data_IF_193897807650
#
_entry.id   IF_193897807650
#
_cell.length_a   1.000
_cell.length_b   1.000
_cell.length_c   1.000
_cell.angle_alpha   90.00
_cell.angle_beta   90.00
_cell.angle_gamma   90.00
#
_symmetry.space_group_name_H-M   'P 1'
#
loop_
_entity.id
_entity.type
_entity.pdbx_description
1 polymer ?
#
# COMPACT_ATOMS: atom_id res chain seq x y z
N UNK A 1 -12.90 11.78 1.04
CA UNK A 1 -11.48 11.67 2.34
C UNK A 1 -10.73 10.27 2.19
N UNK A 2 -9.07 11.04 2.17
CA UNK A 2 -7.86 9.87 2.70
C UNK A 2 -7.82 10.69 4.22
N UNK A 3 -7.37 8.94 4.62
CA UNK A 3 -7.44 8.59 6.42
C UNK A 3 -5.89 8.36 6.03
N UNK A 4 -5.24 9.29 6.73
CA UNK A 4 -3.52 8.71 7.08
C UNK A 4 -3.65 8.25 8.75
N UNK A 5 -3.04 6.77 8.23
CA UNK A 5 -2.60 5.98 9.61
C UNK A 5 -1.00 5.88 9.75
N UNK A 6 -1.04 6.02 11.55
CA UNK A 6 0.26 6.03 11.89
C UNK A 6 1.26 4.69 10.95
N UNK A 7 2.40 5.40 10.84
CA UNK A 7 3.68 4.68 10.06
C UNK A 7 3.86 3.45 10.67
N UNK A 8 4.28 2.06 9.99
CA UNK A 8 4.63 1.07 10.90
C UNK A 8 6.02 1.30 10.74
N UNK A 9 7.18 1.90 9.96
CA UNK A 9 8.66 1.40 9.54
C UNK A 9 9.37 2.24 9.89
N UNK A 10 8.80 3.15 10.65
CA UNK A 10 10.18 4.05 10.98
C UNK A 10 10.78 4.18 12.22
N UNK A 11 10.54 3.29 13.16
CA UNK A 11 11.04 2.50 14.74
C UNK A 11 11.23 1.39 14.44
N UNK A 12 12.11 0.80 15.55
CA UNK A 12 12.30 -0.59 15.90
C UNK A 12 11.38 -0.72 16.93
N UNK A 13 9.75 -1.01 16.25
CA UNK A 13 8.53 -1.26 17.25
C UNK A 13 8.55 -2.25 17.80
N UNK A 14 8.62 -1.98 19.29
CA UNK A 14 8.50 -3.12 20.05
C UNK A 14 6.83 -3.92 19.83
N UNK A 15 6.79 -5.31 20.08
CA UNK A 15 5.76 -5.97 20.12
C UNK A 15 4.37 -5.72 20.54
N UNK A 16 4.66 -4.84 21.54
CA UNK A 16 3.34 -4.04 22.29
C UNK A 16 2.89 -3.12 21.14
N UNK A 17 3.72 -2.61 20.73
CA UNK A 17 3.26 -1.26 20.01
C UNK A 17 2.66 -1.72 18.73
N UNK A 18 3.34 -3.10 17.57
CA UNK A 18 2.67 -3.97 17.17
C UNK A 18 1.33 -4.42 16.76
N UNK A 19 0.82 -4.47 18.17
CA UNK A 19 -0.42 -4.84 19.09
C UNK A 19 -1.82 -4.00 19.40
N UNK A 20 -0.92 -3.00 19.15
CA UNK A 20 -1.73 -1.82 19.67
C UNK A 20 -2.15 -1.17 18.06
N UNK A 21 -0.91 -1.15 17.18
CA UNK A 21 -1.10 -0.89 15.88
C UNK A 21 -1.86 -1.82 15.08
N UNK A 22 -2.24 -2.99 15.38
CA UNK A 22 -3.10 -3.60 14.94
C UNK A 22 -4.43 -3.49 15.31
N UNK A 23 -4.58 -3.41 16.48
CA UNK A 23 -5.70 -3.41 17.37
C UNK A 23 -6.67 -2.68 16.50
N UNK A 24 -5.62 -1.16 16.49
CA UNK A 24 -6.12 0.41 16.38
C UNK A 24 -6.55 0.25 14.65
N UNK A 25 -5.87 -0.44 13.81
CA UNK A 25 -6.47 -0.48 12.53
C UNK A 25 -7.44 -1.85 12.15
N UNK A 26 -8.00 -3.06 13.03
CA UNK A 26 -8.98 -3.75 13.04
C UNK A 26 -10.12 -2.53 13.72
N UNK A 27 -9.91 -1.87 14.34
CA UNK A 27 -11.07 -1.80 15.01
C UNK A 27 -11.71 -0.16 13.95
N UNK A 28 -10.66 0.36 13.38
CA UNK A 28 -11.13 1.39 12.28
C UNK A 28 -11.45 0.22 11.35
N UNK A 29 -10.97 -0.21 10.68
CA UNK A 29 -11.51 -1.05 9.64
C UNK A 29 -13.28 -1.99 10.33
N UNK A 30 -13.77 -2.48 11.37
CA UNK A 30 -14.67 -2.86 11.73
C UNK A 30 -16.05 -1.64 11.96
N UNK A 31 -15.43 -0.27 12.64
CA UNK A 31 -16.37 0.70 12.44
C UNK A 31 -16.16 1.98 11.43
N UNK A 32 -15.54 1.69 10.42
CA UNK A 32 -15.69 2.35 9.19
C UNK A 32 -16.42 1.99 8.07
N UNK A 33 -17.67 2.22 7.83
CA UNK A 33 -18.33 1.58 6.67
C UNK A 33 -18.51 2.52 5.64
N UNK A 34 -17.71 3.47 5.54
CA UNK A 34 -17.19 4.69 4.21
C UNK A 34 -15.91 4.48 3.70
N UNK A 35 -14.99 3.18 4.31
CA UNK A 35 -13.78 2.88 4.20
C UNK A 35 -13.76 1.80 2.60
N UNK A 36 -13.53 2.32 1.28
CA UNK A 36 -13.58 1.84 0.13
C UNK A 36 -11.84 0.58 -0.18
N UNK A 37 -10.94 1.53 0.16
CA UNK A 37 -9.42 0.75 -0.34
C UNK A 37 -8.61 0.99 0.82
N UNK A 38 -7.60 0.61 0.62
CA UNK A 38 -6.33 0.73 1.37
C UNK A 38 -5.24 0.65 0.60
N UNK A 39 -4.42 1.55 0.49
CA UNK A 39 -2.93 2.26 -0.48
C UNK A 39 -2.26 1.70 1.24
N UNK A 40 -0.92 0.67 0.62
CA UNK A 40 -0.03 0.86 1.67
C UNK A 40 0.86 0.94 0.61
N UNK A 41 2.18 1.76 1.49
CA UNK A 41 2.85 2.17 0.76
C UNK A 41 4.69 1.68 1.15
N UNK A 42 5.16 1.04 0.38
CA UNK A 42 6.41 0.80 0.58
C UNK A 42 7.56 1.43 -0.18
N UNK A 43 8.85 1.38 0.56
CA UNK A 43 9.77 1.81 -0.32
C UNK A 43 10.64 1.25 -1.51
N UNK A 44 9.95 1.58 -2.80
CA UNK A 44 10.69 1.15 -4.12
C UNK A 44 11.92 0.23 -4.24
N UNK A 45 13.38 1.19 -3.45
CA UNK A 45 14.58 0.77 -3.29
C UNK A 45 14.60 -0.60 -2.47
N UNK A 46 14.04 -1.35 -1.76
CA UNK A 46 13.96 -1.87 -1.09
C UNK A 46 12.99 -3.64 -1.09
N UNK A 47 13.00 -4.59 -0.61
CA UNK A 47 12.27 -5.74 -0.90
C UNK A 47 11.45 -5.45 0.22
N UNK A 48 10.09 -5.80 0.04
CA UNK A 48 8.84 -5.42 1.44
C UNK A 48 9.91 -5.92 2.90
N UNK A 49 9.34 -5.22 3.77
CA UNK A 49 10.31 -5.61 5.25
C UNK A 49 8.89 -6.54 5.69
N UNK A 50 9.66 -7.73 6.83
CA UNK A 50 8.60 -8.16 7.30
C UNK A 50 6.96 -7.51 8.16
N UNK A 51 7.62 -6.23 8.46
CA UNK A 51 6.29 -5.26 8.97
C UNK A 51 5.51 -5.33 7.74
N UNK A 52 6.10 -4.69 6.27
CA UNK A 52 4.85 -4.63 5.22
C UNK A 52 4.16 -6.33 5.20
N UNK A 53 5.13 -6.95 5.34
CA UNK A 53 4.34 -8.29 4.71
C UNK A 53 3.46 -8.70 5.47
N UNK A 54 3.41 -8.62 6.93
CA UNK A 54 2.47 -8.19 7.70
C UNK A 54 1.40 -7.64 8.14
N UNK A 55 1.65 -6.64 7.36
CA UNK A 55 0.60 -5.48 7.04
C UNK A 55 -0.29 -6.22 6.10
N UNK A 56 0.33 -6.55 5.29
CA UNK A 56 -0.38 -6.53 3.23
C UNK A 56 -1.31 -8.13 3.71
N UNK A 57 -0.87 -9.03 4.58
CA UNK A 57 -1.76 -9.53 4.78
C UNK A 57 -2.92 -9.78 5.69
N UNK A 58 -3.01 -8.62 6.75
CA UNK A 58 -3.69 -7.96 7.31
C UNK A 58 -4.68 -7.17 6.26
N UNK A 59 -4.38 -6.86 5.38
CA UNK A 59 -4.93 -5.34 4.42
C UNK A 59 -5.73 -6.83 3.37
N UNK A 60 -5.10 -8.12 3.22
CA UNK A 60 -5.49 -9.02 2.26
C UNK A 60 -6.94 -9.55 2.83
N UNK A 61 -6.95 -9.96 4.47
CA UNK A 61 -7.57 -10.44 5.36
C UNK A 61 -9.05 -9.98 5.40
N UNK A 62 -8.85 -7.96 5.29
CA UNK A 62 -10.02 -7.42 5.49
C UNK A 62 -11.16 -7.41 4.73
N UNK A 63 -10.64 -8.33 3.26
CA UNK A 63 -11.99 -7.95 2.13
C UNK A 63 -12.23 -6.60 1.57
N UNK A 64 -11.11 -5.88 1.99
CA UNK A 64 -10.99 -4.26 1.05
C UNK A 64 -10.52 -4.57 -0.12
N UNK A 65 -10.79 -3.70 -0.84
CA UNK A 65 -9.86 -3.30 -1.92
C UNK A 65 -8.61 -2.62 -1.63
N UNK A 66 -7.72 -2.83 -2.34
CA UNK A 66 -5.97 -2.46 -2.01
C UNK A 66 -5.55 -2.25 -2.97
N UNK A 67 -4.37 -0.83 -2.98
CA UNK A 67 -3.06 -1.18 -4.04
C UNK A 67 -2.02 -1.03 -3.32
N UNK A 68 -0.63 -1.91 -3.36
CA UNK A 68 0.48 -1.66 -3.06
C UNK A 68 1.34 -0.12 -3.81
N UNK A 69 1.72 0.48 -3.51
CA UNK A 69 2.27 1.98 -4.24
C UNK A 69 3.52 2.10 -3.55
N UNK A 70 4.64 1.47 -4.60
CA UNK A 70 6.17 1.48 -4.37
C UNK A 70 6.19 2.86 -4.35
N UNK A 71 7.26 4.07 -3.70
CA UNK A 71 7.49 5.05 -3.80
C UNK A 71 8.93 4.86 -3.97
N UNK A 72 9.49 6.56 -4.20
CA UNK A 72 10.88 6.65 -4.60
C UNK A 72 11.58 6.14 -5.73
N UNK A 73 10.72 5.67 -6.54
CA UNK A 73 11.61 5.19 -8.23
C UNK A 73 12.43 6.40 -8.86
N UNK A 74 12.26 7.52 -8.57
CA UNK A 74 13.25 8.46 -8.68
C UNK A 74 14.59 8.02 -8.32
N UNK A 75 14.74 7.37 -7.55
CA UNK A 75 15.95 7.13 -6.98
C UNK A 75 16.70 5.58 -7.55
N UNK A 76 16.01 5.25 -8.53
CA UNK A 76 16.12 4.06 -9.32
C UNK A 76 16.31 4.52 -10.70
N UNK A 77 17.62 4.04 -11.28
CA UNK A 77 17.55 3.65 -12.84
C UNK A 77 16.29 2.80 -13.20
N UNK A 78 15.76 3.08 -14.91
CA UNK A 78 14.62 2.51 -15.08
C UNK A 78 14.92 1.15 -15.20
N UNK A 79 15.65 0.37 -15.19
CA UNK A 79 15.94 -1.25 -15.74
C UNK A 79 15.46 -1.40 -14.20
N UNK A 80 16.20 -0.75 -13.45
CA UNK A 80 16.09 -1.45 -11.62
C UNK A 80 14.35 -0.73 -11.23
N UNK A 81 14.06 0.14 -11.72
CA UNK A 81 12.18 -0.40 -11.31
C UNK A 81 11.32 -1.05 -12.07
N UNK A 82 11.46 -1.70 -13.10
CA UNK A 82 10.97 -2.74 -13.61
C UNK A 82 11.27 -4.18 -12.25
N UNK A 83 12.88 -4.76 -12.32
CA UNK A 83 13.19 -5.57 -11.38
C UNK A 83 12.54 -5.30 -10.28
N UNK A 84 12.30 -4.11 -9.37
CA UNK A 84 12.35 -4.02 -8.00
C UNK A 84 10.61 -4.36 -7.82
N UNK A 85 9.97 -3.95 -8.97
CA UNK A 85 8.53 -4.21 -8.85
C UNK A 85 8.12 -6.23 -9.29
N UNK A 86 8.99 -6.20 -9.54
CA UNK A 86 8.52 -8.13 -10.15
C UNK A 86 9.19 -8.86 -8.35
N UNK A 87 10.23 -7.88 -7.87
CA UNK A 87 10.49 -8.70 -6.69
C UNK A 87 9.86 -8.30 -5.23
N UNK A 88 9.07 -7.15 -4.95
CA UNK A 88 7.64 -6.45 -4.42
C UNK A 88 6.38 -7.43 -4.63
N UNK A 89 6.50 -7.45 -6.55
CA UNK A 89 5.19 -8.59 -6.26
C UNK A 89 5.37 -9.94 -5.94
N UNK A 90 6.72 -10.64 -6.10
CA UNK A 90 6.85 -11.94 -5.37
C UNK A 90 6.51 -12.05 -4.22
N UNK A 91 7.61 -11.11 -3.22
CA UNK A 91 7.36 -10.95 -1.89
C UNK A 91 6.06 -10.64 -1.48
N UNK A 92 5.20 -10.06 -1.81
CA UNK A 92 4.16 -10.17 -1.30
C UNK A 92 2.72 -11.04 -2.33
N UNK A 93 3.02 -12.31 -2.87
CA UNK A 93 2.26 -12.71 -3.49
C UNK A 93 0.74 -12.34 -4.13
N UNK A 94 1.69 -11.10 -5.35
CA UNK A 94 0.27 -10.48 -5.84
C UNK A 94 0.82 -10.41 -7.13
N UNK A 95 -0.02 -10.22 -8.27
CA UNK A 95 0.17 -10.05 -9.23
C UNK A 95 0.80 -8.47 -9.81
N UNK A 96 1.18 -7.61 -10.64
CA UNK A 96 1.86 -6.68 -10.94
C UNK A 96 0.26 -5.43 -11.39
N UNK A 97 -0.47 -5.80 -11.76
CA UNK A 97 -1.92 -5.18 -11.26
C UNK A 97 -2.16 -4.68 -9.65
N UNK A 98 -2.01 -5.07 -8.97
CA UNK A 98 -1.87 -4.73 -7.56
C UNK A 98 -0.31 -3.99 -7.14
N UNK A 99 0.37 -3.51 -7.87
CA UNK A 99 1.51 -3.07 -7.30
C UNK A 99 1.70 -1.56 -8.22
N UNK A 100 1.68 -0.23 -7.69
CA UNK A 100 1.82 1.22 -8.79
C UNK A 100 3.63 1.56 -8.52
N UNK A 101 4.18 1.74 -9.46
CA UNK A 101 5.52 2.37 -9.13
C UNK A 101 5.87 3.85 -9.11
N UNK A 102 6.06 4.48 -8.27
CA UNK A 102 5.22 6.02 -7.97
C UNK A 102 6.62 6.64 -7.61
N UNK A 103 6.14 7.97 -7.94
CA UNK A 103 7.31 8.72 -7.69
C UNK A 103 7.08 10.37 -7.48
N UNK A 104 6.30 11.29 -6.50
CA UNK A 104 6.18 12.32 -5.90
C UNK A 104 7.31 13.41 -6.93
N UNK A 105 8.13 12.91 -7.18
CA UNK A 105 9.38 13.54 -7.76
C UNK A 105 9.13 14.21 -9.20
N UNK A 106 8.84 12.68 -9.92
CA UNK A 106 8.52 12.72 -11.41
C UNK A 106 6.93 12.90 -11.89
N UNK A 107 6.42 12.70 -10.57
CA UNK A 107 4.96 12.16 -11.30
C UNK A 107 4.44 10.66 -11.83
N UNK A 108 5.87 9.76 -11.63
CA UNK A 108 5.75 8.29 -12.46
C UNK A 108 4.11 7.59 -11.27
N UNK A 109 3.48 7.11 -11.97
CA UNK A 109 2.05 6.75 -11.65
C UNK A 109 1.31 7.28 -11.23
N UNK A 110 1.23 8.42 -10.80
CA UNK A 110 0.15 9.38 -10.68
C UNK A 110 -1.50 9.23 -11.36
N UNK A 111 -1.16 9.08 -12.56
CA UNK A 111 -2.37 8.82 -13.56
C UNK A 111 -2.74 7.24 -13.14
N UNK A 112 -1.85 6.35 -12.35
CA UNK A 112 -2.56 5.43 -12.13
C UNK A 112 -3.08 4.75 -11.24
N UNK A 113 -2.89 5.95 -9.82
CA UNK A 113 -3.40 6.07 -8.89
C UNK A 113 -5.03 6.76 -8.58
N UNK A 114 -4.61 8.00 -9.69
CA UNK A 114 -6.00 8.31 -9.74
C UNK A 114 -7.34 7.65 -10.67
N UNK A 115 -6.63 6.72 -11.65
CA UNK A 115 -7.63 6.04 -12.49
C UNK A 115 -8.11 4.84 -11.15
N UNK A 116 -7.47 4.05 -10.79
CA UNK A 116 -8.25 3.24 -9.33
C UNK A 116 -8.75 4.06 -8.69
N UNK A 117 -8.78 5.08 -8.14
CA UNK A 117 -9.52 5.85 -7.19
C UNK A 117 -11.04 6.05 -8.05
N UNK A 118 -11.05 6.51 -9.11
CA UNK A 118 -11.64 6.86 -10.38
C UNK A 118 -12.77 5.50 -10.86
N UNK A 119 -12.36 4.25 -11.23
CA UNK A 119 -12.72 2.87 -11.34
C UNK A 119 -12.91 2.56 -10.23
N UNK A 120 -12.40 2.64 -9.44
CA UNK A 120 -12.65 1.50 -8.27
C UNK A 120 -13.62 1.82 -6.93
N UNK A 121 -13.54 3.48 -6.76
CA UNK A 121 -14.27 3.92 -5.56
C UNK A 121 -15.01 4.80 -5.99
N UNK A 122 -14.75 6.09 -6.58
CA UNK A 122 -15.82 7.24 -7.14
C UNK A 122 -17.31 6.76 -8.14
N UNK A 123 -16.73 5.63 -9.19
CA UNK A 123 -17.76 4.92 -10.23
C UNK A 123 -18.49 3.94 -9.29
N UNK A 124 -18.21 3.62 -8.44
CA UNK A 124 -18.94 2.49 -7.51
C UNK A 124 -20.12 3.04 -6.80
N UNK A 125 -19.74 4.59 -5.91
CA UNK A 125 -20.42 5.19 -5.42
C UNK A 125 -21.79 5.91 -6.41
N UNK A 126 -21.49 6.26 -7.40
CA UNK A 126 -22.61 6.10 -8.19
C UNK A 126 -23.51 5.50 -8.55
N UNK A 127 -23.25 3.89 -8.33
CA UNK A 127 -24.25 2.93 -8.63
C UNK A 127 -24.86 2.39 -7.41
#
# INVERSE_FOLDING_TARGET
YFVDLPGYGYAKVSWNERQKWADMINEYLAKSAQLKAIFQLVDARHNPTKDDITMFDWIKASGLDYMVIATKTDKLGKTAVAKNKAAICEALAVGEDKVIMFSAETGLGKEDIWNYIDNNIISKEEL
#
